data_IF_068184344871
#
_entry.id   IF_068184344871
#
_cell.length_a   1.000
_cell.length_b   1.000
_cell.length_c   1.000
_cell.angle_alpha   90.00
_cell.angle_beta   90.00
_cell.angle_gamma   90.00
#
_symmetry.space_group_name_H-M   'P 1'
#
loop_
_entity.id
_entity.type
_entity.pdbx_description
1 polymer ?
#
# COMPACT_ATOMS: atom_id res chain seq x y z
N UNK A 1 -6.66 -28.87 3.65
CA UNK A 1 -6.69 -27.54 2.99
C UNK A 1 -4.73 -27.53 3.02
N UNK A 2 -4.81 -27.35 1.83
CA UNK A 2 -3.11 -27.38 1.37
C UNK A 2 -2.96 -25.77 0.88
N UNK A 3 -1.82 -25.32 1.37
CA UNK A 3 -1.40 -24.20 0.94
C UNK A 3 -0.02 -24.19 -0.25
N UNK A 4 -0.59 -22.66 -1.48
CA UNK A 4 0.33 -22.93 -2.75
C UNK A 4 0.94 -21.75 -2.47
N UNK A 5 1.95 -21.25 -2.72
CA UNK A 5 2.78 -20.44 -2.87
C UNK A 5 3.02 -20.16 -4.54
N UNK A 6 1.97 -19.08 -5.17
CA UNK A 6 2.06 -19.19 -6.53
C UNK A 6 2.54 -17.88 -7.11
N UNK A 7 2.81 -17.05 -8.16
CA UNK A 7 2.56 -16.34 -8.68
C UNK A 7 1.45 -16.23 -9.71
N UNK A 8 0.12 -15.19 -9.51
CA UNK A 8 -0.92 -15.20 -9.91
C UNK A 8 -0.71 -14.90 -11.23
N UNK A 9 -0.31 -15.47 -12.31
CA UNK A 9 -0.32 -15.66 -13.63
C UNK A 9 -1.29 -16.54 -14.55
N UNK A 10 -1.91 -17.82 -13.76
CA UNK A 10 -2.70 -18.63 -13.87
C UNK A 10 -4.01 -17.99 -13.78
N UNK A 11 -5.03 -17.78 -15.19
CA UNK A 11 -6.48 -17.52 -14.98
C UNK A 11 -7.13 -18.19 -13.90
N UNK A 12 -7.29 -19.44 -14.00
CA UNK A 12 -7.73 -20.11 -12.76
C UNK A 12 -7.83 -19.75 -11.30
N UNK A 13 -6.42 -19.46 -11.36
CA UNK A 13 -6.34 -18.71 -9.89
C UNK A 13 -6.25 -17.63 -9.83
N UNK A 14 -6.21 -16.87 -10.79
CA UNK A 14 -7.00 -15.44 -10.74
C UNK A 14 -8.67 -15.14 -10.48
N UNK A 15 -9.58 -15.89 -11.50
CA UNK A 15 -11.01 -16.36 -10.86
C UNK A 15 -11.20 -16.82 -9.67
N UNK A 16 -10.31 -18.12 -8.89
CA UNK A 16 -10.72 -17.61 -7.75
C UNK A 16 -10.25 -17.13 -6.65
N UNK A 17 -9.68 -15.95 -6.77
CA UNK A 17 -9.02 -15.13 -5.89
C UNK A 17 -10.28 -14.13 -5.91
N UNK A 18 -10.51 -13.27 -7.67
CA UNK A 18 -11.84 -12.61 -7.79
C UNK A 18 -13.05 -13.31 -6.84
N UNK A 19 -13.56 -14.45 -6.78
CA UNK A 19 -14.59 -15.22 -6.00
C UNK A 19 -14.44 -14.63 -4.33
N UNK A 20 -13.15 -15.02 -3.92
CA UNK A 20 -12.79 -15.27 -2.67
C UNK A 20 -12.93 -13.63 -2.39
N UNK A 21 -12.80 -12.60 -3.14
CA UNK A 21 -12.28 -11.07 -2.74
C UNK A 21 -13.89 -11.07 -2.91
N UNK A 22 -14.36 -10.89 -3.63
CA UNK A 22 -16.23 -10.52 -3.77
C UNK A 22 -17.01 -11.27 -2.91
N UNK A 23 -16.66 -12.55 -2.59
CA UNK A 23 -17.61 -12.96 -1.43
C UNK A 23 -17.34 -12.50 0.42
N UNK A 24 -16.01 -11.91 0.30
CA UNK A 24 -15.35 -11.37 1.52
C UNK A 24 -15.97 -9.83 1.75
N UNK A 25 -16.29 -9.54 0.86
CA UNK A 25 -15.83 -7.72 0.96
C UNK A 25 -17.87 -7.32 0.13
N UNK A 26 -18.12 -8.29 -0.25
CA UNK A 26 -19.96 -8.11 -0.91
C UNK A 26 -20.26 -7.42 0.36
N UNK A 27 -20.78 -7.30 1.36
CA UNK A 27 -21.38 -6.53 2.11
C UNK A 27 -20.67 -4.49 2.57
N UNK A 28 -19.26 -5.10 2.34
CA UNK A 28 -18.97 -3.32 2.06
C UNK A 28 -19.19 -2.71 0.55
N UNK A 29 -20.05 -2.98 -0.73
CA UNK A 29 -19.82 -2.65 -2.29
C UNK A 29 -18.94 -2.93 -2.94
N UNK A 30 -17.53 -3.84 -2.69
CA UNK A 30 -16.99 -3.75 -3.46
C UNK A 30 -16.64 -4.67 -4.15
N UNK A 31 -16.05 -4.15 -5.57
CA UNK A 31 -16.60 -5.15 -6.24
C UNK A 31 -14.79 -5.27 -7.37
N UNK A 32 -14.59 -6.20 -7.18
CA UNK A 32 -13.29 -6.71 -7.86
C UNK A 32 -13.38 -7.39 -8.93
N UNK A 33 -12.24 -7.65 -10.25
CA UNK A 33 -12.42 -8.05 -11.28
C UNK A 33 -10.75 -8.37 -11.51
N UNK A 34 -10.80 -9.59 -12.59
CA UNK A 34 -9.61 -10.08 -13.34
C UNK A 34 -9.12 -9.01 -13.66
N UNK A 35 -8.93 -7.90 -14.22
CA UNK A 35 -8.52 -6.75 -14.69
C UNK A 35 -7.27 -5.93 -13.65
N UNK A 36 -8.43 -5.44 -12.79
CA UNK A 36 -7.74 -5.69 -11.56
C UNK A 36 -6.99 -5.95 -11.05
N UNK A 37 -7.02 -7.52 -10.39
CA UNK A 37 -5.38 -7.91 -10.14
C UNK A 37 -4.93 -8.03 -10.99
N UNK A 38 -4.93 -8.71 -12.25
CA UNK A 38 -3.95 -8.43 -13.28
C UNK A 38 -2.81 -6.76 -13.17
N UNK A 39 -3.28 -6.18 -12.88
CA UNK A 39 -2.61 -4.71 -12.87
C UNK A 39 -2.22 -4.76 -11.41
N UNK A 40 -2.81 -5.23 -10.66
CA UNK A 40 -2.12 -5.05 -9.62
C UNK A 40 -0.52 -6.03 -8.76
N UNK A 41 -1.18 -7.35 -9.53
CA UNK A 41 -0.52 -8.43 -8.80
C UNK A 41 0.59 -8.70 -10.31
N UNK A 42 0.65 -8.38 -11.40
CA UNK A 42 1.25 -8.69 -12.91
C UNK A 42 2.16 -7.75 -13.81
N UNK A 43 1.03 -6.76 -13.60
CA UNK A 43 1.64 -5.93 -14.37
C UNK A 43 2.39 -4.34 -13.84
N UNK A 44 2.67 -4.78 -12.37
CA UNK A 44 3.62 -3.73 -12.01
C UNK A 44 5.18 -3.89 -12.43
N UNK A 45 5.29 -2.48 -12.79
CA UNK A 45 6.90 -2.60 -13.31
C UNK A 45 8.20 -2.65 -12.43
N UNK A 46 7.90 -2.75 -11.35
CA UNK A 46 8.98 -3.37 -10.19
C UNK A 46 8.87 -4.91 -10.59
N UNK A 47 7.74 -5.47 -10.79
CA UNK A 47 8.09 -7.09 -10.58
C UNK A 47 6.74 -7.35 -10.23
N UNK A 48 6.40 -8.98 -10.54
CA UNK A 48 4.89 -9.51 -10.16
C UNK A 48 5.05 -9.82 -8.91
N UNK A 49 3.57 -9.65 -8.23
CA UNK A 49 3.34 -10.05 -6.76
C UNK A 49 3.87 -11.39 -6.44
N UNK A 50 4.81 -11.33 -4.94
CA UNK A 50 4.47 -12.62 -4.42
C UNK A 50 3.58 -12.92 -3.73
N UNK A 51 2.43 -14.15 -3.78
CA UNK A 51 1.35 -14.60 -4.07
C UNK A 51 1.34 -15.99 -2.89
N UNK A 52 0.36 -16.05 -1.96
CA UNK A 52 0.51 -16.88 -1.29
C UNK A 52 -0.94 -17.77 -0.82
N UNK A 53 -1.20 -18.71 -1.41
CA UNK A 53 -2.93 -18.80 -1.29
C UNK A 53 -3.08 -20.19 -0.19
N UNK A 54 -4.72 -20.72 0.31
CA UNK A 54 -4.79 -21.52 1.33
C UNK A 54 -6.26 -21.91 0.40
N UNK A 55 -6.43 -23.24 0.05
CA UNK A 55 -7.53 -23.93 -0.44
C UNK A 55 -8.14 -24.53 0.20
N UNK A 56 -9.73 -25.28 0.42
CA UNK A 56 -9.83 -25.97 0.48
C UNK A 56 -10.51 -26.74 -0.56
N UNK A 57 -10.10 -28.29 -0.86
CA UNK A 57 -10.71 -28.97 -2.16
C UNK A 57 -10.07 -27.60 -3.15
N UNK A 58 -11.27 -27.25 -3.72
CA UNK A 58 -11.14 -26.12 -5.10
C UNK A 58 -11.39 -24.61 -4.80
N UNK A 59 -11.88 -24.54 -3.43
CA UNK A 59 -12.25 -23.10 -3.06
C UNK A 59 -11.09 -22.49 -2.43
N UNK A 60 -10.45 -21.09 -2.76
CA UNK A 60 -9.68 -20.64 -2.30
C UNK A 60 -10.18 -19.79 -1.10
N UNK A 61 -9.68 -20.21 0.18
CA UNK A 61 -10.09 -19.70 1.30
C UNK A 61 -9.44 -18.66 1.50
N UNK A 62 -8.11 -18.25 1.94
CA UNK A 62 -7.18 -17.66 2.06
C UNK A 62 -5.78 -17.24 1.49
N UNK A 63 -5.37 -15.44 0.98
CA UNK A 63 -4.75 -15.21 0.13
C UNK A 63 -4.22 -14.09 0.83
N UNK A 64 -2.57 -13.71 0.81
CA UNK A 64 -1.82 -13.03 1.07
C UNK A 64 -1.34 -12.66 0.04
N UNK A 65 -0.67 -11.21 -0.47
CA UNK A 65 0.35 -10.95 -1.66
C UNK A 65 1.78 -9.79 -0.55
N UNK A 66 2.62 -9.87 -1.30
CA UNK A 66 3.10 -8.78 -1.33
C UNK A 66 3.98 -8.40 -2.68
N UNK A 67 3.55 -6.96 -2.97
CA UNK A 67 4.17 -6.19 -4.00
C UNK A 67 5.83 -5.74 -4.14
N UNK A 68 6.21 -6.15 -5.59
CA UNK A 68 7.70 -5.95 -5.42
C UNK A 68 7.20 -4.25 -5.44
N UNK A 69 8.45 -3.62 -4.88
CA UNK A 69 8.47 -1.91 -4.97
C UNK A 69 10.44 -2.02 -4.37
N UNK A 70 10.36 -0.38 -4.62
CA UNK A 70 11.49 0.19 -5.03
C UNK A 70 11.55 1.50 -3.94
N UNK A 71 12.95 1.06 -2.95
CA UNK A 71 12.65 2.59 -1.88
C UNK A 71 14.48 3.43 -1.99
N UNK A 72 14.29 4.13 -1.61
CA UNK A 72 15.65 4.76 -1.55
C UNK A 72 15.48 4.75 -0.27
N UNK A 73 16.89 4.42 0.60
CA UNK A 73 17.38 4.37 1.79
C UNK A 73 18.42 4.77 1.73
N UNK A 74 19.24 5.77 2.13
CA UNK A 74 20.28 6.47 2.71
C UNK A 74 20.84 6.81 1.18
N UNK A 75 19.72 7.69 0.20
CA UNK A 75 19.88 7.58 -1.40
C UNK A 75 20.17 6.89 -1.96
N UNK A 76 20.28 5.66 -1.48
CA UNK A 76 20.42 4.30 -2.41
C UNK A 76 19.10 3.71 -2.96
N UNK A 77 19.06 3.28 -4.04
CA UNK A 77 17.97 2.04 -4.92
C UNK A 77 17.51 0.72 -3.74
N UNK A 78 17.22 0.19 -3.50
CA UNK A 78 16.92 -0.60 -2.40
C UNK A 78 15.41 -1.31 -2.82
N UNK A 79 15.44 -2.46 -3.73
CA UNK A 79 14.52 -3.52 -3.73
C UNK A 79 13.65 -4.25 -2.41
N UNK A 80 12.79 -3.52 -2.41
CA UNK A 80 11.70 -4.20 -1.06
C UNK A 80 10.00 -4.64 -1.55
N UNK A 81 9.71 -5.25 -0.61
CA UNK A 81 8.28 -5.71 -0.82
C UNK A 81 7.27 -5.31 0.46
N UNK A 82 6.03 -4.22 0.29
CA UNK A 82 4.75 -3.99 0.56
C UNK A 82 3.63 -4.97 1.05
N UNK A 83 3.61 -5.36 1.76
CA UNK A 83 2.33 -5.89 2.38
C UNK A 83 1.18 -5.83 1.78
N UNK A 84 0.27 -6.60 1.07
CA UNK A 84 -1.08 -6.23 0.61
C UNK A 84 -1.98 -6.96 0.85
N UNK A 85 -3.13 -6.74 0.60
CA UNK A 85 -4.23 -7.81 0.27
C UNK A 85 -4.10 -9.11 1.16
N UNK A 86 -4.45 -8.81 2.49
CA UNK A 86 -4.64 -9.89 3.43
C UNK A 86 -5.78 -10.49 3.31
N UNK A 87 -6.43 -11.46 3.25
CA UNK A 87 -8.05 -11.66 3.57
C UNK A 87 -8.23 -13.34 3.58
N UNK A 88 -8.99 -13.72 4.25
CA UNK A 88 -9.53 -15.08 4.88
C UNK A 88 -10.74 -14.87 4.64
N UNK A 89 -11.51 -16.12 4.15
CA UNK A 89 -13.11 -16.56 4.05
C UNK A 89 -13.25 -15.99 5.74
N UNK A 90 -14.79 -16.18 5.87
CA UNK A 90 -15.47 -15.73 7.51
C UNK A 90 -15.34 -16.99 8.31
N UNK A 91 -15.26 -18.13 7.59
CA UNK A 91 -16.23 -19.63 7.91
C UNK A 91 -14.08 -19.88 8.35
N UNK A 92 -13.50 -19.80 7.83
CA UNK A 92 -11.92 -19.78 8.41
C UNK A 92 -11.05 -18.90 9.07
N UNK A 93 -11.56 -18.09 9.47
CA UNK A 93 -11.35 -17.10 10.75
C UNK A 93 -10.71 -18.16 11.77
N UNK A 94 -10.15 -17.60 12.25
CA UNK A 94 -9.13 -18.30 13.72
C UNK A 94 -8.22 -19.02 13.60
N UNK A 95 -7.85 -19.85 12.37
CA UNK A 95 -6.95 -20.83 12.31
C UNK A 95 -5.59 -20.27 11.98
N UNK A 96 -5.15 -18.57 11.19
CA UNK A 96 -3.96 -18.24 11.94
C UNK A 96 -3.74 -18.11 10.29
N UNK A 97 -4.32 -18.65 9.16
CA UNK A 97 -4.17 -18.56 7.88
C UNK A 97 -3.37 -17.51 7.37
N UNK A 98 -3.88 -16.21 7.29
CA UNK A 98 -3.03 -15.03 6.89
C UNK A 98 -1.67 -15.01 7.68
N UNK A 99 -1.21 -15.56 8.77
CA UNK A 99 -0.14 -14.94 9.33
C UNK A 99 1.22 -16.65 8.80
N UNK A 100 0.21 -17.73 8.80
CA UNK A 100 1.23 -18.54 8.12
C UNK A 100 1.34 -18.43 6.54
N UNK A 101 0.29 -17.76 6.18
CA UNK A 101 0.51 -17.65 4.55
C UNK A 101 1.86 -16.30 4.61
N UNK A 102 1.70 -15.26 5.30
CA UNK A 102 2.56 -14.03 5.43
C UNK A 102 3.87 -14.57 5.59
N UNK A 103 4.16 -15.50 6.28
CA UNK A 103 5.38 -16.07 6.59
C UNK A 103 5.81 -16.76 5.51
N UNK A 104 5.24 -18.03 5.02
CA UNK A 104 5.74 -18.15 3.23
C UNK A 104 6.03 -17.30 2.18
N UNK A 105 5.04 -16.17 2.36
CA UNK A 105 5.06 -14.94 1.23
C UNK A 105 6.81 -14.44 2.02
N UNK A 106 7.11 -14.03 3.15
CA UNK A 106 8.08 -12.97 3.44
C UNK A 106 9.35 -13.85 3.26
N UNK A 107 9.71 -15.33 3.32
CA UNK A 107 10.54 -16.43 3.21
C UNK A 107 10.53 -16.84 1.62
N UNK A 108 10.11 -16.58 0.62
CA UNK A 108 10.04 -16.37 0.03
C UNK A 108 10.68 -15.23 -1.00
N UNK A 109 10.10 -13.59 -0.51
CA UNK A 109 10.47 -12.62 -0.78
C UNK A 109 12.08 -12.44 -0.37
N UNK A 110 12.36 -12.69 0.64
CA UNK A 110 13.71 -13.33 1.46
C UNK A 110 15.10 -13.92 0.55
N UNK A 111 14.09 -14.91 0.20
CA UNK A 111 14.73 -15.99 -1.16
C UNK A 111 15.12 -15.34 -2.22
N UNK A 112 14.42 -14.69 -2.83
CA UNK A 112 14.51 -13.74 -4.15
C UNK A 112 15.07 -12.29 -3.84
N UNK A 113 15.67 -12.04 -2.42
CA UNK A 113 16.79 -10.96 -2.32
C UNK A 113 16.23 -9.50 -2.34
N UNK A 114 14.54 -9.65 -2.27
CA UNK A 114 14.25 -8.15 -1.45
C UNK A 114 14.91 -7.96 0.11
N UNK A 115 15.02 -6.55 0.22
CA UNK A 115 15.49 -6.26 1.80
C UNK A 115 14.91 -5.89 3.15
N UNK A 116 14.14 -5.61 2.35
CA UNK A 116 12.66 -5.68 3.54
C UNK A 116 11.41 -5.49 3.40
N UNK A 117 10.26 -6.07 3.93
CA UNK A 117 8.41 -5.66 3.88
C UNK A 117 8.53 -4.98 4.73
N UNK A 118 7.43 -3.96 4.23
CA UNK A 118 6.71 -3.23 4.89
C UNK A 118 5.09 -2.93 4.28
N UNK A 119 4.66 -2.23 5.21
CA UNK A 119 3.11 -2.46 5.08
C UNK A 119 2.21 -1.66 6.12
N UNK A 120 0.99 -1.06 5.83
CA UNK A 120 -0.28 -0.46 6.70
C UNK A 120 -1.24 -2.08 6.76
N UNK A 121 -0.64 -1.74 8.56
CA UNK A 121 -1.53 -2.76 8.92
C UNK A 121 -3.23 -2.42 9.28
N UNK A 122 -4.04 -3.14 9.25
CA UNK A 122 -5.45 -2.35 10.26
C UNK A 122 -5.49 -2.91 11.47
N UNK A 123 -6.63 -2.34 11.87
CA UNK A 123 -6.85 -2.78 13.05
C UNK A 123 -6.94 -4.59 13.66
N UNK A 124 -7.75 -5.45 12.53
CA UNK A 124 -7.61 -6.84 12.46
C UNK A 124 -6.62 -7.56 12.61
N UNK A 125 -5.72 -7.18 11.27
CA UNK A 125 -4.35 -7.73 10.90
C UNK A 125 -2.91 -7.59 11.62
N UNK A 126 -3.10 -6.44 12.02
CA UNK A 126 -1.88 -5.79 13.07
C UNK A 126 -1.70 -6.92 13.80
N UNK A 127 -2.66 -7.14 14.66
CA UNK A 127 -2.03 -7.76 16.02
C UNK A 127 -1.22 -9.52 15.50
N UNK A 128 -2.20 -9.94 14.78
CA UNK A 128 -1.68 -11.34 14.10
C UNK A 128 -0.03 -10.90 13.60
N UNK A 129 -0.17 -10.09 12.84
CA UNK A 129 1.35 -9.49 11.84
C UNK A 129 2.95 -9.19 12.78
N UNK A 130 2.57 -8.60 13.92
CA UNK A 130 3.27 -8.54 14.74
C UNK A 130 3.77 -9.71 15.65
N UNK A 131 2.74 -10.10 15.93
CA UNK A 131 2.75 -11.38 16.63
C UNK A 131 3.16 -12.12 16.26
N UNK A 132 2.97 -13.11 15.40
CA UNK A 132 3.35 -14.05 14.80
C UNK A 132 4.38 -14.11 13.11
N UNK A 133 3.95 -13.22 12.42
CA UNK A 133 5.16 -12.86 11.36
C UNK A 133 6.15 -11.82 11.49
N UNK A 134 6.57 -11.75 12.42
CA UNK A 134 8.17 -10.91 12.60
C UNK A 134 8.13 -9.22 12.23
N UNK A 135 6.77 -8.75 12.39
CA UNK A 135 6.68 -7.38 11.89
C UNK A 135 7.19 -6.49 12.70
N UNK A 136 8.33 -5.16 13.06
CA UNK A 136 7.95 -4.52 13.66
C UNK A 136 6.97 -3.18 13.49
N UNK A 137 5.88 -3.10 14.90
CA UNK A 137 5.51 -1.48 14.56
C UNK A 137 6.15 -0.30 14.58
N UNK A 138 6.04 0.49 13.56
CA UNK A 138 6.76 1.86 13.63
C UNK A 138 5.67 3.35 13.77
N UNK A 139 4.86 3.31 13.50
CA UNK A 139 4.06 4.06 14.26
C UNK A 139 2.46 4.08 13.31
N UNK A 140 1.97 4.81 13.74
CA UNK A 140 0.69 5.46 13.19
C UNK A 140 0.75 6.45 12.05
N UNK A 141 0.23 6.46 11.04
CA UNK A 141 -0.04 7.46 9.79
C UNK A 141 -0.59 8.84 10.55
N UNK A 142 -0.36 9.76 10.51
CA UNK A 142 -0.94 10.86 10.22
C UNK A 142 -2.51 10.97 9.54
N UNK A 143 -3.96 11.58 10.09
CA UNK A 143 -4.60 11.42 9.40
C UNK A 143 -4.84 12.84 9.36
N UNK A 144 -5.27 13.64 8.50
CA UNK A 144 -5.11 15.31 9.03
C UNK A 144 -6.59 15.44 7.79
N UNK A 145 -7.13 16.48 7.68
CA UNK A 145 -7.72 17.18 6.47
C UNK A 145 -7.35 18.36 6.79
N UNK A 146 -7.78 19.56 5.81
CA UNK A 146 -7.30 20.96 5.65
C UNK A 146 -7.47 21.58 4.34
N UNK A 147 -7.03 22.98 3.87
CA UNK A 147 -7.03 23.36 2.82
C UNK A 147 -5.13 23.70 2.87
N UNK A 148 -5.24 23.84 1.14
CA UNK A 148 -3.92 23.73 0.47
C UNK A 148 -3.73 22.64 0.10
N UNK A 149 -2.33 22.65 -0.77
CA UNK A 149 -1.65 21.77 -1.39
C UNK A 149 -0.18 21.99 -1.69
N UNK A 150 0.31 23.08 -0.40
CA UNK A 150 2.16 23.35 -0.16
C UNK A 150 2.45 22.37 0.94
N UNK A 151 2.50 20.70 0.26
CA UNK A 151 2.56 20.21 1.33
C UNK A 151 3.89 19.31 0.89
N UNK A 152 5.11 19.50 1.95
CA UNK A 152 6.93 19.50 1.45
C UNK A 152 7.38 18.55 2.17
N UNK A 153 8.58 17.75 1.89
CA UNK A 153 8.84 16.58 3.08
C UNK A 153 9.57 17.61 3.84
N UNK A 154 9.48 16.92 5.06
CA UNK A 154 9.75 17.65 6.90
C UNK A 154 11.40 17.11 6.99
N UNK A 155 12.05 17.45 6.07
CA UNK A 155 13.47 17.48 6.00
C UNK A 155 14.18 15.97 5.43
N UNK A 156 15.36 16.00 4.97
CA UNK A 156 15.76 14.51 5.04
C UNK A 156 15.23 13.31 5.53
N UNK A 157 14.93 12.35 4.75
CA UNK A 157 14.48 11.00 5.30
C UNK A 157 15.53 9.73 4.54
N UNK A 158 15.70 9.19 5.44
CA UNK A 158 16.45 7.93 4.85
C UNK A 158 15.40 6.54 4.38
N UNK A 159 14.41 7.06 4.37
CA UNK A 159 13.61 5.85 3.76
C UNK A 159 12.46 6.91 2.89
N UNK A 160 12.29 7.04 1.63
CA UNK A 160 11.09 6.96 0.82
C UNK A 160 11.30 6.37 -0.74
N UNK A 161 9.84 6.24 -1.00
CA UNK A 161 9.89 5.64 -2.24
C UNK A 161 10.36 6.13 -2.95
N UNK A 162 10.57 5.05 -4.14
CA UNK A 162 11.23 5.85 -5.53
C UNK A 162 10.44 5.06 -6.25
N UNK A 163 10.25 6.37 -7.18
CA UNK A 163 9.57 6.08 -8.18
C UNK A 163 10.17 6.09 -9.84
N UNK A 164 9.89 5.45 -10.45
CA UNK A 164 10.49 4.93 -11.94
C UNK A 164 9.50 5.52 -12.64
N UNK A 165 9.39 6.47 -13.74
CA UNK A 165 8.90 6.66 -14.85
C UNK A 165 7.59 5.79 -14.66
N UNK A 166 7.58 4.39 -15.23
CA UNK A 166 6.76 3.37 -15.52
C UNK A 166 6.30 3.61 -14.08
N UNK A 167 7.03 3.43 -13.10
CA UNK A 167 6.13 2.99 -11.90
C UNK A 167 4.87 3.91 -11.49
N UNK A 168 5.66 4.95 -11.71
CA UNK A 168 4.83 6.67 -11.60
C UNK A 168 3.41 6.23 -12.57
N UNK A 169 3.49 5.89 -13.92
CA UNK A 169 2.33 5.77 -15.11
C UNK A 169 2.03 4.35 -14.54
N UNK A 170 1.91 3.44 -13.87
CA UNK A 170 1.48 2.60 -13.70
C UNK A 170 0.73 2.63 -12.78
N UNK A 171 0.99 3.46 -11.76
CA UNK A 171 0.63 3.82 -10.63
C UNK A 171 -0.64 4.82 -10.52
N UNK A 172 -0.54 5.47 -11.67
CA UNK A 172 -1.37 6.62 -12.06
C UNK A 172 -2.30 6.24 -12.95
N UNK A 173 -2.54 4.89 -13.78
CA UNK A 173 -2.95 4.80 -14.92
C UNK A 173 -4.89 4.13 -14.71
N UNK A 174 -5.12 4.27 -13.59
CA UNK A 174 -6.36 3.57 -12.95
C UNK A 174 -7.65 4.46 -12.39
N UNK A 175 -6.84 5.66 -12.05
CA UNK A 175 -7.87 6.45 -11.45
C UNK A 175 -7.41 8.16 -12.05
N UNK A 176 -8.45 8.68 -11.63
CA UNK A 176 -8.83 9.96 -11.87
C UNK A 176 -7.61 11.12 -10.95
N UNK A 177 -6.65 11.65 -11.47
CA UNK A 177 -5.57 12.27 -10.22
C UNK A 177 -6.15 14.03 -10.93
N UNK A 178 -5.43 14.79 -10.25
CA UNK A 178 -5.02 16.42 -10.77
C UNK A 178 -3.95 16.37 -10.25
N UNK A 179 -3.28 17.02 -11.20
CA UNK A 179 -1.66 17.52 -10.88
C UNK A 179 -1.84 19.24 -10.25
N UNK A 180 -1.29 18.87 -9.37
CA UNK A 180 -0.60 20.92 -8.79
C UNK A 180 0.47 21.14 -8.32
N UNK A 181 1.22 21.36 -9.21
CA UNK A 181 2.87 22.16 -8.71
C UNK A 181 3.18 20.43 -8.88
N UNK A 182 4.19 20.01 -7.88
CA UNK A 182 4.67 18.83 -7.49
C UNK A 182 3.35 17.85 -7.15
N UNK A 183 2.65 18.27 -6.59
CA UNK A 183 1.16 17.41 -5.59
C UNK A 183 0.49 16.69 -6.97
N UNK A 184 0.45 15.90 -6.39
CA UNK A 184 -0.73 14.67 -6.95
C UNK A 184 -1.81 14.41 -5.94
N UNK A 185 -3.05 14.86 -6.63
CA UNK A 185 -4.40 15.04 -5.80
C UNK A 185 -5.55 13.95 -6.30
N UNK A 186 -6.33 13.32 -5.56
CA UNK A 186 -7.24 12.19 -5.91
C UNK A 186 -8.75 12.92 -5.24
N UNK A 187 -9.93 12.08 -6.50
CA UNK A 187 -11.35 12.68 -6.16
C UNK A 187 -11.63 11.82 -4.76
N UNK A 188 -11.79 11.88 -3.58
CA UNK A 188 -12.57 11.35 -2.68
C UNK A 188 -13.95 10.88 -2.88
N UNK A 189 -14.42 12.06 -2.46
CA UNK A 189 -16.22 12.40 -2.70
C UNK A 189 -16.59 13.82 -2.91
N UNK A 190 -17.79 14.32 -3.49
CA UNK A 190 -18.06 15.42 -3.43
C UNK A 190 -17.42 16.61 -2.50
N UNK A 191 -16.64 17.09 -2.65
CA UNK A 191 -16.17 18.45 -1.80
C UNK A 191 -14.72 18.16 -1.07
N UNK A 192 -14.12 16.85 -1.38
CA UNK A 192 -13.13 16.56 -0.57
C UNK A 192 -12.10 15.34 -2.03
N UNK A 193 -10.89 16.18 -1.42
CA UNK A 193 -10.07 16.12 -2.71
C UNK A 193 -9.20 14.89 -1.90
N UNK A 194 -8.48 14.06 -1.72
CA UNK A 194 -7.30 13.28 -1.32
C UNK A 194 -5.51 13.79 -1.55
N UNK A 195 -4.97 14.03 -0.57
CA UNK A 195 -3.66 14.57 -0.91
C UNK A 195 -2.84 12.83 -1.59
N UNK A 196 -2.55 12.68 -2.46
CA UNK A 196 -1.79 11.71 -2.63
C UNK A 196 -0.74 11.37 -2.73
N UNK A 197 0.00 12.57 -2.60
CA UNK A 197 1.95 12.53 -2.82
C UNK A 197 1.88 14.02 -3.28
N UNK A 198 3.65 14.14 -3.27
CA UNK A 198 4.73 14.82 -3.64
C UNK A 198 5.55 14.22 -4.07
N UNK A 199 5.56 14.35 -5.65
CA UNK A 199 7.45 14.25 -6.31
C UNK A 199 8.26 15.24 -6.10
N UNK A 200 8.50 16.06 -5.30
CA UNK A 200 9.46 17.14 -4.81
C UNK A 200 10.68 16.88 -5.28
N UNK A 201 11.31 15.90 -3.85
CA UNK A 201 12.55 15.01 -3.84
C UNK A 201 12.46 14.59 -5.12
N UNK A 202 11.51 14.29 -6.37
CA UNK A 202 12.11 13.41 -7.61
C UNK A 202 11.99 13.91 -8.85
N UNK A 203 12.11 15.58 -8.69
CA UNK A 203 11.24 17.28 -9.35
C UNK A 203 11.95 16.28 -10.81
N UNK A 204 12.58 15.72 -11.54
CA UNK A 204 12.70 15.59 -12.88
C UNK A 204 12.31 14.22 -13.54
N UNK A 205 11.17 13.31 -12.47
CA UNK A 205 10.17 12.32 -12.89
C UNK A 205 8.95 13.42 -13.74
N UNK A 206 9.05 12.81 -15.02
CA UNK A 206 7.58 13.40 -15.97
C UNK A 206 7.09 12.73 -14.95
N UNK A 207 5.62 13.13 -14.96
CA UNK A 207 4.38 13.02 -14.80
C UNK A 207 3.22 12.78 -15.83
N UNK A 208 3.16 11.90 -15.86
CA UNK A 208 2.23 11.46 -17.16
C UNK A 208 0.92 12.62 -17.07
N UNK A 209 0.66 12.75 -18.52
CA UNK A 209 -1.07 12.56 -18.71
C UNK A 209 -2.15 12.11 -18.06
N UNK A 210 -2.25 13.01 -16.78
CA UNK A 210 -3.10 12.22 -15.67
C UNK A 210 -4.66 12.96 -16.37
N UNK A 211 -5.86 12.49 -15.99
CA UNK A 211 -7.06 12.89 -16.44
C UNK A 211 -7.43 13.93 -15.30
N UNK A 212 -7.02 14.84 -16.13
CA UNK A 212 -8.20 16.41 -14.67
C UNK A 212 -9.09 16.26 -14.93
N UNK A 213 -9.51 16.25 -13.76
CA UNK A 213 -10.94 16.60 -13.45
C UNK A 213 -10.81 18.01 -12.68
N UNK A 214 -11.77 19.18 -13.38
CA UNK A 214 -12.19 20.60 -12.65
C UNK A 214 -12.59 20.80 -11.32
N UNK A 215 -11.89 20.59 -10.55
CA UNK A 215 -13.11 21.53 -9.23
C UNK A 215 -13.73 22.50 -9.33
N UNK A 216 -14.93 22.54 -9.06
CA UNK A 216 -15.64 23.51 -9.32
C UNK A 216 -15.47 24.62 -7.83
N UNK A 217 -14.99 24.04 -7.20
CA UNK A 217 -14.61 25.03 -5.45
C UNK A 217 -13.27 24.59 -4.73
N UNK A 218 -12.84 25.30 -3.93
CA UNK A 218 -11.55 24.98 -3.22
C UNK A 218 -12.04 23.81 -2.28
N UNK A 219 -11.79 22.54 -2.10
CA UNK A 219 -12.16 21.49 -1.66
C UNK A 219 -11.35 21.15 -0.44
N UNK A 220 -11.84 20.40 0.33
CA UNK A 220 -11.07 20.36 1.88
C UNK A 220 -10.44 18.79 1.32
N UNK A 221 -8.88 18.91 1.91
CA UNK A 221 -8.35 18.07 1.52
C UNK A 221 -8.34 16.38 2.72
N UNK A 222 -8.13 15.45 2.38
CA UNK A 222 -7.66 14.32 3.31
C UNK A 222 -5.99 14.13 3.00
N UNK A 223 -5.40 14.03 4.58
CA UNK A 223 -3.95 13.70 3.80
C UNK A 223 -3.18 12.50 5.00
N UNK A 224 -3.16 11.80 4.62
CA UNK A 224 -2.38 10.44 5.14
C UNK A 224 -1.17 10.32 5.28
N UNK A 225 -0.30 10.07 5.36
CA UNK A 225 1.01 10.08 6.12
C UNK A 225 1.60 10.28 6.66
N UNK A 226 3.46 10.51 6.81
CA UNK A 226 4.35 10.99 7.66
C UNK A 226 5.72 11.40 7.08
N UNK A 227 6.11 12.60 7.89
CA UNK A 227 7.44 12.68 7.16
C UNK A 227 7.01 13.97 6.38
N UNK A 228 5.62 14.60 6.49
CA UNK A 228 5.69 15.71 5.55
C UNK A 228 4.89 17.25 6.67
N UNK A 229 5.88 18.79 5.96
CA UNK A 229 5.21 19.55 6.48
C UNK A 229 4.14 19.68 5.69
N UNK A 230 3.36 20.27 6.91
CA UNK A 230 1.54 20.06 6.45
C UNK A 230 1.18 21.88 6.60
N UNK A 231 0.66 22.61 5.51
CA UNK A 231 -0.23 23.66 5.79
C UNK A 231 -0.87 24.12 7.10
N UNK A 232 -1.27 25.56 7.85
CA UNK A 232 -1.17 25.65 9.19
C UNK A 232 -2.90 25.41 9.15
N UNK A 233 -3.48 25.29 7.89
CA UNK A 233 -4.71 24.73 7.72
C UNK A 233 -5.21 23.34 8.03
N UNK A 234 -4.29 22.26 8.36
CA UNK A 234 -4.26 21.03 8.28
C UNK A 234 -4.22 21.15 10.33
N UNK A 235 -5.71 20.05 10.51
CA UNK A 235 -5.80 19.38 11.77
C UNK A 235 -6.18 18.23 11.69
N UNK A 236 -5.98 17.28 12.89
CA UNK A 236 -6.31 15.99 13.27
C UNK A 236 -7.45 15.78 12.70
N UNK A 237 -8.09 14.69 11.70
CA UNK A 237 -9.48 14.35 11.50
C UNK A 237 -10.13 13.78 12.82
N UNK A 238 -11.51 14.17 13.08
CA UNK A 238 -11.58 14.22 14.51
C UNK A 238 -12.20 13.16 14.94
N UNK A 239 -11.91 12.44 16.14
CA UNK A 239 -12.41 11.34 16.59
C UNK A 239 -13.26 10.63 16.22
N UNK A 240 -14.64 11.39 16.42
CA UNK A 240 -16.06 11.01 15.68
C UNK A 240 -15.76 10.20 14.58
N UNK A 241 -14.99 10.80 13.22
CA UNK A 241 -14.93 10.34 11.87
C UNK A 241 -14.15 8.81 11.99
N UNK A 242 -15.44 7.85 12.40
CA UNK A 242 -14.15 6.39 12.26
C UNK A 242 -13.36 6.42 11.16
N UNK A 243 -11.64 5.93 10.68
CA UNK A 243 -11.21 6.00 10.11
C UNK A 243 -10.15 4.58 10.72
N UNK A 244 -9.57 3.49 9.64
CA UNK A 244 -8.59 2.43 9.82
C UNK A 244 -7.47 3.29 10.66
N UNK A 245 -6.99 2.31 11.78
CA UNK A 245 -5.53 2.91 12.26
C UNK A 245 -4.41 2.62 11.55
N UNK A 246 -4.02 2.90 10.15
CA UNK A 246 -2.81 3.10 9.38
C UNK A 246 -1.72 2.58 9.80
N UNK A 247 -1.99 1.12 10.44
CA UNK A 247 -0.40 1.16 11.25
C UNK A 247 0.74 0.47 10.16
N UNK A 248 1.90 1.33 10.19
CA UNK A 248 3.08 1.13 9.56
C UNK A 248 3.89 0.19 10.09
N UNK A 249 3.94 -1.25 9.77
CA UNK A 249 5.05 -1.72 9.96
C UNK A 249 5.88 -2.81 8.63
N UNK A 250 7.34 -2.96 9.35
CA UNK A 250 8.52 -3.49 8.78
C UNK A 250 9.09 -4.43 9.57
N UNK A 251 9.32 -5.09 8.46
CA UNK A 251 10.50 -6.51 8.71
C UNK A 251 11.70 -6.31 8.30
N UNK A 252 12.98 -6.41 8.34
CA UNK A 252 13.68 -6.35 7.76
C UNK A 252 14.36 -7.94 7.40
N UNK A 253 14.47 -8.14 5.95
CA UNK A 253 15.27 -9.54 5.34
C UNK A 253 16.80 -9.33 4.81
N UNK A 254 17.48 -7.97 5.11
CA UNK A 254 18.66 -7.72 4.94
C UNK A 254 19.71 -8.72 5.69
N UNK A 255 19.54 -9.26 7.13
CA UNK A 255 20.44 -9.38 8.09
C UNK A 255 20.45 -8.22 8.58
N UNK A 256 20.36 -7.15 9.03
CA UNK A 256 20.96 -5.57 9.50
C UNK A 256 21.62 -4.90 8.85
N UNK A 257 21.48 -5.25 7.39
CA UNK A 257 22.91 -4.63 6.60
C UNK A 257 21.94 -2.71 6.57
N UNK A 258 20.48 -2.46 6.57
CA UNK A 258 19.88 -1.71 6.40
C UNK A 258 19.65 -0.54 7.76
N UNK A 259 19.89 0.51 7.89
CA UNK A 259 19.46 1.62 8.93
C UNK A 259 17.74 1.32 9.61
N UNK A 260 17.68 0.41 10.92
CA UNK A 260 16.09 0.67 11.51
C UNK A 260 15.50 1.64 11.20
N UNK A 261 13.77 1.27 10.61
CA UNK A 261 13.04 1.96 10.13
C UNK A 261 12.33 2.36 11.25
N UNK A 262 12.29 4.35 11.24
CA UNK A 262 11.48 4.92 12.58
C UNK A 262 10.42 6.27 12.18
N UNK A 263 9.73 6.17 13.03
CA UNK A 263 8.75 7.13 12.77
C UNK A 263 9.43 8.97 11.76
N UNK A 264 10.65 8.71 12.25
CA UNK A 264 11.25 10.25 12.06
C UNK A 264 12.26 10.30 10.90
N UNK A 265 12.27 9.05 10.44
CA UNK A 265 12.99 8.72 9.56
C UNK A 265 12.78 8.15 8.13
N UNK A 266 11.08 8.22 8.33
CA UNK A 266 10.53 7.55 6.80
C UNK A 266 9.43 8.64 6.15
N UNK A 267 9.84 9.37 5.07
CA UNK A 267 9.06 9.56 4.22
C UNK A 267 7.71 8.53 3.78
N UNK A 268 6.35 9.28 3.95
CA UNK A 268 5.35 7.77 3.40
C UNK A 268 4.11 8.71 2.98
N UNK A 269 3.35 8.62 1.97
CA UNK A 269 2.59 9.17 1.59
C UNK A 269 1.28 8.37 1.08
N UNK A 270 0.25 8.44 0.80
CA UNK A 270 -0.46 7.92 0.27
C UNK A 270 -0.62 7.44 -1.11
N UNK A 271 0.31 8.54 -1.86
CA UNK A 271 0.72 7.47 -3.21
C UNK A 271 1.52 6.39 -3.13
N UNK A 272 2.31 6.11 -2.03
CA UNK A 272 3.03 5.01 -1.83
C UNK A 272 2.04 3.67 -1.88
N UNK A 273 0.90 3.98 -1.39
CA UNK A 273 -0.19 2.69 -1.12
C UNK A 273 -1.33 3.16 -1.63
N UNK A 274 -2.17 2.18 -2.45
CA UNK A 274 -3.12 2.03 -2.73
C UNK A 274 -4.24 1.87 -1.37
N UNK A 275 -5.10 2.84 -1.48
CA UNK A 275 -6.56 2.27 0.05
C UNK A 275 -7.60 2.08 -1.35
N UNK A 276 -7.52 0.72 -1.95
CA UNK A 276 -8.93 0.74 -2.96
C UNK A 276 -10.72 1.11 -2.31
#
# INVERSE_FOLDING_TARGET
METVLCVLHDEDMMEKLVCLQNEVYRERGLHFTKDGFRHWYIDNPDGPAISCNAFDGEKMIAHVSLEPEKMLVDGQIVNCVRAMAGVSHPDYRGNRLLSKLSNIAIEEAARQGYSFVYGLANGNSFPGLVRYCGYSFITRLNVMMGFGTEIHEDGEKTYRRYWSEDALAWRLSRRNYRKVGSSILGQFKPGIETFMGTLESQSQLQIPDIHNYNPFFPHLKLYVGLGAKLPWSYVKVPKFIKHSPFNLIFQDLSGGKLPMMTKDNVFYQLLDFDVA
#
